data_IF_946701171556
#
_entry.id   IF_946701171556
#
_cell.length_a   1.000
_cell.length_b   1.000
_cell.length_c   1.000
_cell.angle_alpha   90.00
_cell.angle_beta   90.00
_cell.angle_gamma   90.00
#
_symmetry.space_group_name_H-M   'P 1'
#
loop_
_entity.id
_entity.type
_entity.pdbx_description
1 polymer ?
#
# COMPACT_ATOMS: atom_id res chain seq x y z
N UNK A 1 -38.68 21.59 6.55
CA UNK A 1 -37.53 20.45 5.94
C UNK A 1 -36.01 21.75 5.76
N UNK A 2 -35.60 22.16 6.31
CA UNK A 2 -35.14 23.26 6.41
C UNK A 2 -33.40 23.40 7.32
N UNK A 3 -33.20 21.99 8.17
CA UNK A 3 -32.38 22.19 8.85
C UNK A 3 -31.49 20.87 8.70
N UNK A 4 -31.46 20.22 7.65
CA UNK A 4 -30.51 19.05 6.88
C UNK A 4 -29.66 19.82 5.59
N UNK A 5 -29.98 20.97 5.03
CA UNK A 5 -29.35 21.41 4.22
C UNK A 5 -28.49 22.51 4.45
N UNK A 6 -28.65 22.76 6.15
CA UNK A 6 -27.12 23.93 6.33
C UNK A 6 -26.47 23.16 6.85
N UNK A 7 -26.47 21.76 7.73
CA UNK A 7 -25.29 20.78 7.91
C UNK A 7 -24.56 19.99 7.09
N UNK A 8 -25.12 20.49 6.15
CA UNK A 8 -24.55 19.56 4.34
C UNK A 8 -23.35 20.96 4.08
N UNK A 9 -23.90 22.13 3.91
CA UNK A 9 -23.12 23.21 3.39
C UNK A 9 -22.06 23.55 4.52
N UNK A 10 -22.02 23.20 5.81
CA UNK A 10 -21.10 23.63 6.88
C UNK A 10 -20.10 22.56 6.77
N UNK A 11 -20.31 21.12 6.01
CA UNK A 11 -18.99 20.55 5.86
C UNK A 11 -18.14 20.30 4.85
N UNK A 12 -18.69 21.27 3.87
CA UNK A 12 -17.57 21.88 2.78
C UNK A 12 -16.72 23.67 3.55
N UNK A 13 -17.20 23.82 4.31
CA UNK A 13 -16.53 25.13 4.43
C UNK A 13 -14.85 24.94 4.90
N UNK A 14 -14.13 23.49 5.25
CA UNK A 14 -13.47 23.14 6.02
C UNK A 14 -12.21 22.05 5.28
N UNK A 15 -12.27 21.67 4.04
CA UNK A 15 -11.54 21.22 3.04
C UNK A 15 -10.69 22.42 2.78
N UNK A 16 -9.14 22.86 3.53
CA UNK A 16 -8.11 23.40 3.55
C UNK A 16 -7.72 22.61 1.61
N UNK A 17 -7.26 23.63 0.73
CA UNK A 17 -6.82 23.03 -0.92
C UNK A 17 -5.46 22.16 0.22
N UNK A 18 -5.48 20.77 -0.45
CA UNK A 18 -4.59 19.74 -0.12
C UNK A 18 -2.81 20.50 -1.01
N UNK A 19 -3.14 21.64 -1.54
CA UNK A 19 -1.87 21.87 -2.15
C UNK A 19 -0.77 22.28 -1.27
N UNK A 20 -1.11 22.10 0.13
CA UNK A 20 0.32 22.31 1.28
C UNK A 20 0.98 21.10 1.33
N UNK A 21 0.17 19.43 1.40
CA UNK A 21 0.83 18.58 1.20
C UNK A 21 1.62 17.67 0.66
N UNK A 22 1.35 18.75 -1.04
CA UNK A 22 2.49 18.15 -1.45
C UNK A 22 3.79 17.95 -1.31
N UNK A 23 4.30 19.19 -0.43
CA UNK A 23 5.80 19.69 -0.53
C UNK A 23 6.28 18.74 1.24
N UNK A 24 5.61 18.04 1.87
CA UNK A 24 5.33 17.00 3.10
C UNK A 24 5.42 15.44 3.09
N UNK A 25 4.91 15.26 1.90
CA UNK A 25 4.44 13.79 1.22
C UNK A 25 6.16 13.42 0.35
N UNK A 26 6.88 12.87 0.76
CA UNK A 26 7.61 12.10 -0.11
C UNK A 26 7.42 10.94 0.13
N UNK A 27 7.56 9.95 -0.96
CA UNK A 27 7.47 8.98 -2.15
C UNK A 27 8.84 8.06 -2.37
N UNK A 28 9.49 7.32 -1.20
CA UNK A 28 10.55 6.80 -1.85
C UNK A 28 10.55 5.18 -2.38
N UNK A 29 10.77 4.97 -3.15
CA UNK A 29 10.99 3.80 -3.57
C UNK A 29 12.26 2.32 -2.97
N UNK A 30 11.43 1.65 -2.32
CA UNK A 30 12.28 0.23 -1.56
C UNK A 30 12.89 -0.64 -2.59
N UNK A 31 13.96 -0.72 -3.02
CA UNK A 31 14.53 -1.60 -3.90
C UNK A 31 14.28 -3.09 -3.29
N UNK A 32 13.56 -3.94 -4.47
CA UNK A 32 13.15 -5.08 -4.08
C UNK A 32 13.34 -5.95 -4.68
N UNK A 33 14.37 -7.35 -4.07
CA UNK A 33 15.40 -7.93 -5.05
C UNK A 33 14.59 -9.09 -5.63
N UNK A 34 13.58 -8.48 -7.18
CA UNK A 34 13.11 -9.19 -8.02
C UNK A 34 13.46 -10.70 -8.74
N UNK A 35 13.14 -11.61 -7.78
CA UNK A 35 14.00 -13.32 -8.18
C UNK A 35 13.57 -12.63 -10.31
N UNK A 36 14.14 -12.60 -10.92
CA UNK A 36 13.84 -12.53 -12.52
C UNK A 36 12.93 -13.88 -13.52
N UNK A 37 13.05 -14.60 -12.45
CA UNK A 37 13.25 -16.19 -13.47
C UNK A 37 11.60 -16.87 -12.74
N UNK A 38 10.79 -15.61 -12.11
CA UNK A 38 9.53 -16.13 -11.26
C UNK A 38 8.03 -15.99 -12.04
N UNK A 39 8.55 -14.64 -12.88
CA UNK A 39 7.23 -14.12 -13.48
C UNK A 39 6.73 -12.95 -12.66
N UNK A 40 6.73 -13.19 -11.11
CA UNK A 40 6.04 -12.62 -10.45
C UNK A 40 6.89 -10.96 -10.34
N UNK A 41 6.30 -10.43 -10.00
CA UNK A 41 6.59 -8.58 -9.75
C UNK A 41 6.35 -8.41 -8.54
N UNK A 42 7.57 -7.66 -7.84
CA UNK A 42 6.55 -7.08 -6.43
C UNK A 42 7.47 -5.37 -6.49
N UNK A 43 6.42 -4.90 -6.10
CA UNK A 43 7.68 -2.98 -6.12
C UNK A 43 7.20 -3.01 -4.64
N UNK A 44 7.64 -2.14 -4.04
CA UNK A 44 7.41 -1.51 -2.54
C UNK A 44 8.04 0.21 -2.81
N UNK A 45 7.20 0.79 -1.93
CA UNK A 45 7.76 2.59 -1.52
C UNK A 45 7.11 2.72 -0.71
N UNK A 46 7.81 3.22 0.67
CA UNK A 46 7.71 4.12 1.33
C UNK A 46 7.36 5.20 1.17
N UNK A 47 6.29 5.96 2.06
CA UNK A 47 5.26 7.19 2.36
C UNK A 47 5.73 7.87 3.33
N UNK A 48 6.89 8.74 3.78
CA UNK A 48 6.78 9.10 4.73
C UNK A 48 5.29 10.42 4.86
N UNK A 49 5.03 10.23 6.10
CA UNK A 49 4.10 11.75 6.16
C UNK A 49 4.18 12.32 7.02
N UNK A 50 3.47 13.60 7.20
CA UNK A 50 4.05 14.82 7.65
C UNK A 50 3.63 14.60 9.25
N UNK A 51 3.85 15.57 9.99
CA UNK A 51 3.40 15.88 11.82
C UNK A 51 3.70 14.36 12.25
N UNK A 52 4.87 13.85 12.19
CA UNK A 52 5.34 12.42 13.11
C UNK A 52 4.19 11.24 12.96
N UNK A 53 3.78 11.50 11.80
CA UNK A 53 2.68 10.23 11.89
C UNK A 53 3.56 9.16 11.19
N UNK A 54 3.45 7.63 11.59
CA UNK A 54 4.38 6.43 10.49
C UNK A 54 3.83 6.39 9.32
N UNK A 55 5.07 6.03 9.21
CA UNK A 55 5.55 6.04 7.60
C UNK A 55 4.39 5.29 6.91
N UNK A 56 3.97 5.14 5.67
CA UNK A 56 3.36 4.37 5.07
C UNK A 56 4.10 3.44 4.24
N UNK A 57 4.05 1.64 4.31
CA UNK A 57 4.61 1.07 3.46
C UNK A 57 3.60 0.61 2.05
N UNK A 58 3.54 1.15 0.98
CA UNK A 58 2.68 0.81 -0.53
C UNK A 58 3.17 -0.59 -0.64
N UNK A 59 3.06 -1.70 -1.05
CA UNK A 59 3.76 -3.20 -1.72
C UNK A 59 2.69 -3.16 -2.93
N UNK A 60 2.80 -2.93 -4.03
CA UNK A 60 2.44 -3.65 -5.17
C UNK A 60 2.55 -5.49 -5.37
N UNK A 61 1.64 -6.07 -5.77
CA UNK A 61 2.02 -7.55 -6.09
C UNK A 61 1.07 -7.95 -7.59
N UNK A 62 2.26 -8.63 -8.08
CA UNK A 62 1.42 -9.27 -9.05
C UNK A 62 2.61 -10.82 -9.02
N UNK A 63 1.19 -12.15 -8.82
CA UNK A 63 1.89 -13.57 -8.63
C UNK A 63 1.37 -13.88 -10.00
N UNK A 64 2.02 -14.35 -11.66
CA UNK A 64 1.43 -15.20 -12.12
C UNK A 64 0.04 -16.21 -11.59
N UNK A 65 -0.65 -16.52 -12.35
CA UNK A 65 -1.71 -17.75 -12.22
C UNK A 65 -1.32 -18.98 -12.50
N UNK A 66 -0.55 -19.49 -11.26
CA UNK A 66 -0.45 -20.84 -11.88
C UNK A 66 -0.68 -21.59 -10.04
N UNK A 67 -0.25 -22.59 -10.01
CA UNK A 67 -0.35 -23.09 -8.83
C UNK A 67 0.67 -23.55 -7.72
N UNK A 68 1.83 -22.83 -8.11
CA UNK A 68 2.92 -22.41 -7.74
C UNK A 68 2.99 -21.94 -6.17
N UNK A 69 3.24 -22.87 -5.40
CA UNK A 69 3.31 -22.72 -3.77
C UNK A 69 4.78 -21.82 -3.48
N UNK A 70 5.77 -21.87 -4.37
CA UNK A 70 6.75 -21.44 -3.87
C UNK A 70 6.90 -20.10 -4.31
N UNK A 71 6.17 -19.34 -5.31
CA UNK A 71 5.82 -18.03 -5.55
C UNK A 71 4.86 -17.30 -4.14
N UNK A 72 4.41 -17.74 -3.87
CA UNK A 72 3.62 -17.59 -2.53
C UNK A 72 4.11 -17.25 -1.67
N UNK A 73 5.38 -18.35 -1.29
CA UNK A 73 6.16 -18.26 -0.17
C UNK A 73 7.06 -16.84 -0.57
N UNK A 74 7.86 -16.64 -1.66
CA UNK A 74 8.69 -15.72 -1.90
C UNK A 74 7.91 -14.49 -1.64
N UNK A 75 6.47 -14.38 -2.11
CA UNK A 75 5.92 -12.77 -1.94
C UNK A 75 5.96 -12.73 -0.21
N UNK A 76 5.63 -13.70 0.14
CA UNK A 76 5.30 -13.66 1.86
C UNK A 76 6.71 -13.36 2.51
N UNK A 77 7.63 -13.84 2.23
CA UNK A 77 9.32 -13.51 2.26
C UNK A 77 9.45 -11.95 2.33
N UNK A 78 9.06 -11.68 1.40
CA UNK A 78 9.54 -10.41 1.14
C UNK A 78 8.37 -9.54 1.62
N UNK A 79 7.53 -9.73 1.89
CA UNK A 79 6.54 -8.84 2.80
C UNK A 79 7.01 -9.00 4.47
N UNK A 80 7.54 -9.90 4.99
CA UNK A 80 8.04 -10.24 6.59
C UNK A 80 9.12 -9.43 6.54
N UNK A 81 9.78 -9.59 5.54
CA UNK A 81 11.64 -8.80 5.76
C UNK A 81 10.93 -7.05 5.18
N UNK A 82 9.62 -6.73 4.85
CA UNK A 82 9.74 -5.32 4.55
C UNK A 82 8.86 -4.97 5.89
N UNK A 83 7.98 -5.64 6.53
CA UNK A 83 6.97 -5.74 8.30
C UNK A 83 8.74 -5.82 9.22
N UNK A 84 9.70 -6.38 9.16
CA UNK A 84 10.67 -6.72 10.17
C UNK A 84 11.25 -4.81 9.70
N UNK A 85 11.41 -4.68 8.76
CA UNK A 85 12.33 -3.50 8.50
C UNK A 85 11.54 -1.90 8.79
N UNK A 86 10.45 -1.97 8.51
CA UNK A 86 9.65 -0.90 9.03
C UNK A 86 8.43 -1.45 10.15
N UNK A 87 8.91 -1.56 11.27
CA UNK A 87 8.09 -2.11 12.00
C UNK A 87 6.68 -1.10 13.05
N UNK A 88 7.49 0.54 12.40
CA UNK A 88 5.89 1.49 12.99
C UNK A 88 5.33 1.67 11.86
N UNK A 89 5.73 1.10 10.43
CA UNK A 89 4.90 1.33 9.69
C UNK A 89 3.23 0.66 9.52
N UNK A 90 2.42 1.43 8.82
CA UNK A 90 1.30 1.21 8.33
C UNK A 90 1.51 0.11 6.86
N UNK A 91 0.90 -0.55 6.40
CA UNK A 91 1.28 -1.36 5.51
C UNK A 91 -0.14 -1.32 4.55
N UNK A 92 0.11 -0.97 3.31
CA UNK A 92 -1.28 -1.33 2.19
C UNK A 92 -0.48 -2.22 1.19
N UNK A 93 -1.12 -3.40 1.23
CA UNK A 93 -0.77 -4.45 0.38
C UNK A 93 -1.92 -5.11 -1.18
N UNK A 94 -1.53 -4.81 -1.80
CA UNK A 94 -2.54 -4.84 -2.81
C UNK A 94 -1.60 -5.17 -4.29
N UNK A 95 -2.73 -5.41 -5.81
CA UNK A 95 -2.48 -6.64 -6.71
C UNK A 95 -3.44 -7.41 -6.39
N UNK A 96 -2.23 -8.11 -7.67
CA UNK A 96 -2.91 -10.02 -8.08
C UNK A 96 -1.90 -10.78 -7.97
N UNK A 97 -2.47 -11.24 -6.99
CA UNK A 97 -1.41 -12.69 -5.76
C UNK A 97 -2.51 -13.64 -7.01
N UNK A 98 -3.57 -13.92 -7.67
CA UNK A 98 -3.33 -15.09 -8.13
C UNK A 98 -3.93 -16.48 -6.93
N UNK A 99 -4.43 -15.53 -5.75
CA UNK A 99 -4.48 -16.98 -4.72
C UNK A 99 -5.39 -18.02 -5.68
N UNK A 100 -4.73 -19.00 -4.75
CA UNK A 100 -5.62 -19.86 -5.23
C UNK A 100 -7.47 -20.13 -4.93
N UNK A 101 -8.33 -20.27 -5.85
CA UNK A 101 -9.82 -20.50 -5.69
C UNK A 101 -9.85 -21.45 -4.98
N UNK A 102 -10.50 -21.21 -3.82
CA UNK A 102 -11.10 -22.09 -2.59
C UNK A 102 -12.27 -22.61 -3.32
N UNK A 103 -11.50 -23.64 -4.28
CA UNK A 103 -12.30 -24.79 -4.62
C UNK A 103 -12.73 -26.14 -3.28
N UNK A 104 -13.76 -25.81 -2.94
CA UNK A 104 -14.20 -27.42 -1.61
C UNK A 104 -14.44 -28.56 -2.28
#
# INVERSE_FOLDING_TARGET
MTQYLEETEMRTSAMEPLSHLKDEIVAEDIPVANKKHTGSEISACKINMPHNQPPQIIVGVYRPPNRDVAMATYVREIIATLMQSYPTATFWICGDFNLPDMAG
#
